data_IF_429497075691
#
_entry.id   IF_429497075691
#
_cell.length_a   1.000
_cell.length_b   1.000
_cell.length_c   1.000
_cell.angle_alpha   90.00
_cell.angle_beta   90.00
_cell.angle_gamma   90.00
#
_symmetry.space_group_name_H-M   'P 1'
#
loop_
_entity.id
_entity.type
_entity.pdbx_description
1 polymer ?
#
# COMPACT_ATOMS: atom_id res chain seq x y z
N UNK A 1 -12.60 3.68 8.46
CA UNK A 1 -11.81 4.57 7.78
C UNK A 1 -12.38 4.68 6.57
N UNK A 2 -12.95 5.73 5.86
CA UNK A 2 -13.84 6.28 4.68
C UNK A 2 -12.41 6.51 3.88
N UNK A 3 -12.72 6.08 2.18
CA UNK A 3 -11.73 6.58 0.91
C UNK A 3 -11.15 7.15 1.12
N UNK A 4 -11.52 8.63 1.36
CA UNK A 4 -10.80 9.66 1.18
C UNK A 4 -9.81 9.80 2.01
N UNK A 5 -9.89 9.39 2.98
CA UNK A 5 -8.67 9.02 4.18
C UNK A 5 -7.89 8.17 4.11
N UNK A 6 -8.06 6.92 3.87
CA UNK A 6 -7.48 5.91 3.26
C UNK A 6 -6.47 6.28 2.23
N UNK A 7 -7.00 7.36 0.89
CA UNK A 7 -6.48 7.51 -0.30
C UNK A 7 -5.30 8.44 0.66
N UNK A 8 -5.33 9.10 1.05
CA UNK A 8 -4.68 10.21 1.28
C UNK A 8 -3.78 9.75 2.28
N UNK A 9 -4.08 8.85 3.28
CA UNK A 9 -2.63 8.39 3.89
C UNK A 9 -2.11 7.04 3.67
N UNK A 10 -2.50 6.35 2.61
CA UNK A 10 -1.82 5.44 1.84
C UNK A 10 -0.69 6.20 0.70
N UNK A 11 -1.19 7.42 0.18
CA UNK A 11 -0.13 8.26 -0.53
C UNK A 11 0.82 8.73 0.29
N UNK A 12 0.59 9.55 1.22
CA UNK A 12 1.53 9.95 2.66
C UNK A 12 2.43 8.71 2.80
N UNK A 13 2.18 7.77 3.08
CA UNK A 13 3.01 6.21 3.48
C UNK A 13 3.46 6.20 2.62
N UNK A 14 3.53 5.68 1.29
CA UNK A 14 4.45 5.62 0.12
C UNK A 14 5.11 6.87 -0.44
N UNK A 15 4.70 8.20 0.43
CA UNK A 15 5.73 8.93 -0.08
C UNK A 15 7.23 9.02 1.22
N UNK A 16 6.98 8.27 1.93
CA UNK A 16 8.26 8.43 2.89
C UNK A 16 8.71 7.34 2.91
N UNK A 17 10.17 7.07 2.66
CA UNK A 17 11.13 5.88 2.78
C UNK A 17 11.10 5.38 4.37
N UNK A 18 10.28 4.63 4.23
CA UNK A 18 10.34 3.45 5.27
C UNK A 18 11.05 2.39 5.26
N UNK A 19 11.77 1.86 6.59
CA UNK A 19 12.47 1.03 6.95
C UNK A 19 11.68 -0.59 6.69
N UNK A 20 10.72 -0.43 6.89
CA UNK A 20 9.79 -1.58 6.60
C UNK A 20 8.26 -0.93 7.13
N UNK A 21 7.45 -2.18 7.88
CA UNK A 21 6.09 -1.72 7.85
C UNK A 21 6.21 -0.67 9.10
N UNK A 22 4.82 -0.02 8.74
CA UNK A 22 5.07 1.44 10.10
C UNK A 22 4.26 0.44 11.30
N UNK A 23 5.30 1.10 12.16
CA UNK A 23 5.02 0.32 13.89
C UNK A 23 3.35 0.97 14.41
N UNK A 24 2.61 1.51 13.77
CA UNK A 24 1.66 2.10 13.65
C UNK A 24 0.40 1.40 13.24
N UNK A 25 -0.27 0.57 13.95
CA UNK A 25 -1.52 -0.53 13.60
C UNK A 25 -2.19 0.05 12.20
N UNK A 26 -2.88 1.11 12.78
CA UNK A 26 -3.81 2.28 11.39
C UNK A 26 -3.17 2.25 10.06
N UNK A 27 -2.06 2.42 10.17
CA UNK A 27 -0.65 2.66 8.96
C UNK A 27 -0.55 1.33 8.34
N UNK A 28 -0.08 0.65 9.28
CA UNK A 28 0.19 -0.82 9.03
C UNK A 28 -1.03 -1.07 8.00
N UNK A 29 -2.49 -1.42 8.60
CA UNK A 29 -3.65 -2.03 8.16
C UNK A 29 -4.12 -1.28 6.59
N UNK A 30 -3.20 0.01 6.49
CA UNK A 30 -3.74 0.54 4.98
C UNK A 30 -2.74 -0.01 4.14
N UNK A 31 -1.76 -0.26 4.33
CA UNK A 31 -0.70 -0.54 3.40
C UNK A 31 -1.18 -2.07 3.38
N UNK A 32 -1.49 -3.39 4.30
CA UNK A 32 -1.82 -4.54 4.06
C UNK A 32 -3.11 -4.51 3.39
N UNK A 33 -4.28 -2.77 3.51
CA UNK A 33 -5.22 -3.53 2.91
C UNK A 33 -5.37 -3.06 1.33
N UNK A 34 -4.57 -1.89 1.63
CA UNK A 34 -3.67 -1.74 -0.18
C UNK A 34 -3.86 -2.84 -1.30
N UNK A 35 -2.62 -3.78 -0.25
CA UNK A 35 -2.31 -5.26 -1.14
C UNK A 35 -3.94 -5.92 -1.36
N UNK A 36 -4.61 -5.89 -0.41
CA UNK A 36 -5.84 -6.72 -0.35
C UNK A 36 -6.80 -6.33 -1.58
N UNK A 37 -6.98 -5.01 -1.84
CA UNK A 37 -7.46 -4.73 -2.94
C UNK A 37 -6.95 -4.32 -4.55
N UNK A 38 -5.88 -5.41 -4.42
CA UNK A 38 -4.99 -5.84 -5.93
C UNK A 38 -5.85 -7.06 -6.27
N UNK A 39 -6.17 -7.85 -5.48
CA UNK A 39 -6.41 -8.95 -5.08
C UNK A 39 -8.07 -9.70 -5.58
N UNK A 40 -8.37 -10.57 -5.72
CA UNK A 40 -10.03 -11.23 -6.39
C UNK A 40 -10.36 -11.95 -5.04
N UNK A 41 -11.29 -11.49 -4.25
CA UNK A 41 -11.60 -12.24 -3.14
C UNK A 41 -12.18 -13.45 -3.38
N UNK A 42 -12.67 -13.47 -4.71
CA UNK A 42 -13.21 -15.16 -4.88
C UNK A 42 -12.05 -16.13 -4.88
N UNK A 43 -10.83 -15.73 -5.09
CA UNK A 43 -9.72 -16.83 -5.47
C UNK A 43 -9.04 -17.10 -4.23
N UNK A 44 -8.26 -18.60 -4.62
CA UNK A 44 -7.51 -19.01 -3.72
C UNK A 44 -6.45 -18.64 -4.55
N UNK A 45 -5.40 -18.36 -3.63
CA UNK A 45 -3.38 -18.13 -4.16
C UNK A 45 -2.86 -19.12 -4.05
N UNK A 46 -1.81 -19.44 -4.79
CA UNK A 46 -0.99 -20.56 -4.50
C UNK A 46 -0.04 -19.58 -3.86
N UNK A 47 1.08 -20.08 -3.21
CA UNK A 47 2.19 -19.49 -2.49
C UNK A 47 3.20 -18.85 -3.55
N UNK A 48 3.19 -19.25 -5.05
CA UNK A 48 3.99 -18.69 -5.75
C UNK A 48 2.89 -17.17 -6.81
N UNK A 49 1.48 -17.44 -6.84
CA UNK A 49 0.86 -16.35 -7.28
C UNK A 49 0.68 -15.08 -5.87
N UNK A 50 0.43 -15.51 -4.98
CA UNK A 50 0.40 -14.35 -4.00
C UNK A 50 1.93 -13.69 -3.84
N UNK A 51 3.14 -14.61 -3.68
CA UNK A 51 4.72 -13.78 -4.05
C UNK A 51 4.34 -12.87 -5.21
N UNK A 52 3.94 -13.54 -6.18
CA UNK A 52 3.98 -12.80 -7.91
C UNK A 52 3.56 -11.05 -7.29
N UNK A 53 1.94 -11.33 -6.73
CA UNK A 53 1.37 -10.35 -6.29
C UNK A 53 1.92 -9.29 -5.43
N UNK A 54 2.47 -9.73 -4.65
CA UNK A 54 3.15 -9.23 -3.43
C UNK A 54 4.72 -8.48 -4.01
N UNK A 55 5.30 -9.21 -4.68
CA UNK A 55 6.48 -8.45 -5.72
C UNK A 55 6.13 -7.37 -6.89
N UNK A 56 4.62 -7.41 -7.53
CA UNK A 56 4.29 -6.59 -7.98
C UNK A 56 3.62 -4.90 -7.71
N UNK A 57 3.30 -5.44 -6.50
CA UNK A 57 2.60 -4.12 -5.37
C UNK A 57 3.84 -3.61 -4.74
N UNK A 58 5.22 -4.36 -4.36
CA UNK A 58 6.57 -3.90 -3.55
C UNK A 58 6.73 -2.67 -5.12
N UNK A 59 6.75 -3.32 -6.21
CA UNK A 59 7.69 -2.43 -7.44
C UNK A 59 6.98 -1.33 -7.92
N UNK A 60 5.64 -1.22 -7.63
CA UNK A 60 4.09 -0.42 -7.63
C UNK A 60 4.07 0.38 -6.55
N UNK A 61 2.91 0.37 -5.55
CA UNK A 61 2.67 1.20 -4.88
C UNK A 61 3.86 1.12 -3.33
N UNK A 62 4.44 0.31 -3.30
CA UNK A 62 5.13 0.22 -2.08
C UNK A 62 6.58 0.62 -2.20
N UNK A 63 6.92 1.07 -3.20
CA UNK A 63 8.20 1.00 -3.81
C UNK A 63 9.24 1.52 -3.07
N UNK A 64 8.47 2.52 -1.89
CA UNK A 64 9.42 3.12 -0.53
C UNK A 64 9.33 1.98 0.90
N UNK A 65 8.10 1.48 0.60
CA UNK A 65 8.27 0.21 2.01
C UNK A 65 9.71 -0.52 2.07
N UNK A 66 10.56 -0.58 2.65
CA UNK A 66 11.58 -1.13 3.36
C UNK A 66 11.48 -2.90 3.46
N UNK A 67 9.99 -3.66 3.54
CA UNK A 67 9.52 -4.67 3.49
C UNK A 67 9.73 -5.34 2.02
N UNK A 68 10.18 -7.19 2.99
CA UNK A 68 10.10 -7.86 1.37
C UNK A 68 8.89 -8.48 1.60
N UNK A 69 8.72 -9.39 0.31
CA UNK A 69 7.20 -10.00 -0.16
C UNK A 69 7.30 -11.04 0.82
N UNK A 70 7.92 -12.14 1.71
CA UNK A 70 7.94 -13.25 2.94
C UNK A 70 7.79 -12.21 4.07
N UNK A 71 7.85 -10.93 4.39
CA UNK A 71 7.72 -9.92 5.66
C UNK A 71 6.09 -9.66 4.95
N UNK A 72 5.93 -9.24 4.33
CA UNK A 72 4.78 -8.70 4.07
C UNK A 72 3.25 -9.84 4.10
N UNK A 73 3.67 -10.81 3.74
CA UNK A 73 2.73 -11.89 3.43
C UNK A 73 2.49 -12.48 4.87
N UNK A 74 3.76 -12.74 5.82
CA UNK A 74 3.63 -13.17 7.28
C UNK A 74 3.12 -11.96 7.82
N UNK A 75 2.92 -11.28 7.94
CA UNK A 75 2.27 -10.09 8.27
C UNK A 75 0.28 -9.48 7.67
N UNK A 76 0.52 -10.00 6.66
CA UNK A 76 -1.02 -10.23 6.07
C UNK A 76 -1.16 -11.26 6.88
N UNK A 77 -0.99 -12.60 7.22
CA UNK A 77 -2.03 -13.58 7.92
C UNK A 77 -1.79 -13.11 9.22
N UNK A 78 -0.68 -12.25 9.89
CA UNK A 78 -1.16 -12.07 11.54
C UNK A 78 -1.90 -10.89 11.68
N UNK A 79 -2.04 -9.77 11.16
CA UNK A 79 -2.93 -9.19 11.03
C UNK A 79 -4.44 -9.54 10.38
N UNK A 80 -4.39 -10.72 10.06
CA UNK A 80 -5.32 -11.70 9.53
C UNK A 80 -6.39 -10.89 8.08
N UNK A 81 -5.84 -10.42 7.28
CA UNK A 81 -6.18 -10.00 6.11
C UNK A 81 -6.21 -11.35 5.27
N UNK A 82 -5.12 -12.32 5.18
CA UNK A 82 -5.31 -13.57 4.81
C UNK A 82 -5.41 -14.87 6.10
N UNK A 83 -5.90 -15.68 5.34
CA UNK A 83 -6.12 -17.04 5.88
C UNK A 83 -4.92 -18.37 4.56
N UNK A 84 -4.23 -18.69 5.94
CA UNK A 84 -3.69 -19.64 5.10
C UNK A 84 -4.72 -21.11 5.57
N UNK A 85 -3.87 -22.03 4.81
CA UNK A 85 -4.46 -23.42 4.43
C UNK A 85 -3.16 -23.98 5.72
N UNK A 86 -3.89 -25.31 6.28
CA UNK A 86 -2.76 -25.99 7.58
C UNK A 86 -1.60 -26.89 6.55
N UNK A 87 -1.55 -27.00 5.33
CA UNK A 87 -0.41 -27.30 4.87
C UNK A 87 0.72 -25.93 4.11
N UNK A 88 -0.14 -24.76 4.37
CA UNK A 88 0.48 -23.70 4.56
C UNK A 88 0.83 -23.47 2.54
N UNK A 89 0.03 -23.79 1.86
CA UNK A 89 0.40 -23.70 0.77
C UNK A 89 -0.51 -22.86 -0.91
N UNK A 90 -1.93 -22.65 0.48
CA UNK A 90 -3.02 -21.60 -0.51
C UNK A 90 -2.94 -20.80 1.05
N UNK A 91 -3.41 -19.17 0.15
CA UNK A 91 -3.90 -18.85 0.81
C UNK A 91 -4.97 -18.15 0.19
N UNK A 92 -6.40 -17.34 1.12
CA UNK A 92 -7.29 -16.67 0.63
C UNK A 92 -7.22 -15.26 1.56
N UNK A 93 -8.32 -14.04 0.91
CA UNK A 93 -8.45 -13.15 1.28
C UNK A 93 -9.78 -13.16 2.66
N UNK A 94 -9.54 -13.08 3.89
CA UNK A 94 -10.22 -13.43 4.99
C UNK A 94 -11.21 -12.38 5.02
N UNK A 95 -12.27 -12.17 4.47
CA UNK A 95 -13.60 -11.22 4.50
C UNK A 95 -14.18 -11.55 5.49
N UNK A 96 -14.06 -12.37 6.76
CA UNK A 96 -14.61 -12.16 7.89
C UNK A 96 -13.70 -11.70 8.86
N UNK A 97 -12.89 -11.11 8.50
CA UNK A 97 -11.69 -10.67 9.67
C UNK A 97 -12.25 -9.59 10.11
N UNK A 98 -11.98 -9.44 11.64
CA UNK A 98 -12.10 -7.89 12.17
C UNK A 98 -11.72 -6.53 11.67
N UNK A 99 -10.57 -6.90 11.31
CA UNK A 99 -9.55 -6.03 10.88
C UNK A 99 -10.44 -5.44 9.45
N UNK A 100 -11.29 -6.07 8.88
CA UNK A 100 -12.22 -5.32 7.47
C UNK A 100 -13.14 -4.66 8.03
N UNK A 101 -13.83 -4.66 9.63
CA UNK A 101 -14.48 -3.53 10.05
C UNK A 101 -13.80 -1.93 10.12
N UNK A 102 -12.44 -2.08 9.99
CA UNK A 102 -11.93 -0.87 10.49
C UNK A 102 -11.59 -0.02 8.73
N UNK A 103 -12.35 -0.44 7.53
CA UNK A 103 -12.40 0.20 6.56
C UNK A 103 -14.04 0.60 6.03
N UNK A 104 -14.73 1.30 6.11
CA UNK A 104 -16.04 1.77 5.01
C UNK A 104 -16.20 1.11 3.64
N UNK A 105 -17.18 0.42 2.96
CA UNK A 105 -17.26 0.66 1.89
C UNK A 105 -17.07 1.38 0.50
N UNK A 106 -16.66 2.50 1.00
CA UNK A 106 -15.88 3.29 0.46
C UNK A 106 -14.41 3.16 -0.13
N UNK A 107 -13.69 2.44 0.58
CA UNK A 107 -12.28 1.73 0.27
C UNK A 107 -12.28 0.62 -0.38
N UNK A 108 -13.09 0.01 -0.94
CA UNK A 108 -13.21 -0.91 -1.75
C UNK A 108 -13.11 -0.80 -3.26
N UNK A 109 -13.36 0.60 -3.50
CA UNK A 109 -13.34 0.95 -5.12
C UNK A 109 -12.42 2.04 -5.39
N UNK A 110 -11.25 1.95 -4.61
CA UNK A 110 -9.91 2.81 -4.78
C UNK A 110 -8.92 2.13 -5.74
N UNK A 111 -8.68 2.44 -6.76
CA UNK A 111 -7.83 2.53 -7.17
C UNK A 111 -6.33 2.45 -6.76
N UNK A 112 -5.41 1.76 -5.95
CA UNK A 112 -4.54 2.13 -4.75
C UNK A 112 -3.47 2.24 -5.98
N UNK A 113 -2.77 1.86 -6.98
CA UNK A 113 -1.86 2.21 -7.68
C UNK A 113 -2.08 3.76 -8.55
N UNK A 114 -3.12 4.08 -9.51
CA UNK A 114 -3.63 5.50 -9.92
C UNK A 114 -3.74 6.43 -8.75
N UNK A 115 -3.72 6.18 -7.75
CA UNK A 115 -4.13 7.18 -6.31
C UNK A 115 -2.20 7.29 -5.86
N UNK A 116 -1.37 6.43 -5.58
CA UNK A 116 -0.18 6.54 -5.73
C UNK A 116 0.76 6.72 -6.41
N UNK A 117 0.26 6.77 -8.01
CA UNK A 117 0.91 7.63 -8.98
C UNK A 117 0.84 8.69 -9.42
N UNK A 118 -0.48 9.20 -8.97
CA UNK A 118 -0.93 10.70 -8.79
C UNK A 118 -0.16 11.50 -7.84
N UNK A 119 0.06 10.72 -6.84
CA UNK A 119 0.63 11.49 -5.25
C UNK A 119 2.53 12.17 -6.27
N UNK A 120 3.06 10.91 -6.73
CA UNK A 120 4.11 11.05 -7.52
C UNK A 120 4.34 12.24 -8.74
N UNK A 121 3.47 11.89 -9.19
CA UNK A 121 3.41 13.18 -9.97
C UNK A 121 2.62 14.49 -9.53
N UNK A 122 2.67 14.35 -8.81
CA UNK A 122 1.87 15.92 -7.69
C UNK A 122 3.45 16.50 -6.80
N UNK A 123 3.79 15.47 -6.66
CA UNK A 123 5.21 15.71 -5.72
C UNK A 123 6.23 16.15 -6.18
N UNK A 124 6.57 15.10 -7.88
CA UNK A 124 7.64 15.91 -8.74
C UNK A 124 7.14 17.13 -8.97
N UNK A 125 5.88 17.60 -9.66
CA UNK A 125 5.60 18.90 -10.24
C UNK A 125 5.76 19.79 -8.98
N UNK A 126 5.83 19.94 -8.00
CA UNK A 126 5.99 21.12 -6.77
C UNK A 126 7.14 20.70 -6.50
N UNK A 127 8.46 19.85 -6.24
CA UNK A 127 9.96 20.21 -6.67
C UNK A 127 9.99 20.34 -7.62
N UNK A 128 9.57 20.52 -9.23
CA UNK A 128 10.20 21.20 -10.11
C UNK A 128 9.68 22.77 -9.92
N UNK A 129 8.81 23.09 -9.70
CA UNK A 129 8.14 24.43 -9.20
C UNK A 129 9.18 25.32 -8.86
N UNK A 130 9.39 24.68 -7.42
CA UNK A 130 10.34 25.33 -6.20
C UNK A 130 11.92 25.34 -6.29
N UNK A 131 12.21 24.82 -7.48
CA UNK A 131 14.01 24.41 -7.96
C UNK A 131 13.64 25.50 -9.16
N UNK A 132 12.79 26.28 -9.61
CA UNK A 132 12.57 27.13 -10.60
C UNK A 132 12.71 28.84 -10.11
N UNK A 133 11.65 28.57 -9.11
CA UNK A 133 11.92 29.99 -8.24
C UNK A 133 12.94 30.16 -7.31
N UNK A 134 13.55 29.15 -6.86
CA UNK A 134 14.95 29.14 -6.12
C UNK A 134 16.01 29.49 -7.18
N UNK A 135 16.36 29.31 -8.48
CA UNK A 135 17.14 29.88 -9.54
C UNK A 135 17.08 31.65 -9.86
N UNK A 136 15.48 31.44 -10.04
CA UNK A 136 15.14 32.88 -10.08
C UNK A 136 15.37 34.24 -9.45
N UNK A 137 15.60 33.87 -8.00
CA UNK A 137 16.26 34.72 -6.73
C UNK A 137 17.73 34.48 -6.64
N UNK A 138 18.82 33.77 -6.97
CA UNK A 138 19.81 34.06 -6.80
C UNK A 138 20.66 34.35 -7.83
N UNK A 139 19.95 35.36 -8.97
CA UNK A 139 20.97 36.15 -10.04
C UNK A 139 20.38 37.79 -9.82
N UNK A 140 20.02 38.50 -9.02
CA UNK A 140 19.89 39.86 -8.80
C UNK A 140 20.65 39.74 -7.84
N UNK A 141 22.02 39.88 -7.11
CA UNK A 141 22.64 40.32 -6.17
C UNK A 141 24.09 40.36 -6.67
#
# INVERSE_FOLDING_TARGET
MDGETFKRRLVSLCMKDLPGLPKKEEDRHVLLKSIVLTMNPQKEYSHKELQEILIEWLEGVGRSVGSDHAALRREMVDDGFLTRDPAGTTYKINSQAPVNSAFDETVESIDTVAAVEEGRRLKAEKKRQFMQTKQGKGASG
#
